data_IF_383695747673
#
_entry.id   IF_383695747673
#
_cell.length_a   1.000
_cell.length_b   1.000
_cell.length_c   1.000
_cell.angle_alpha   90.00
_cell.angle_beta   90.00
_cell.angle_gamma   90.00
#
_symmetry.space_group_name_H-M   'P 1'
#
loop_
_entity.id
_entity.type
_entity.pdbx_description
1 polymer ?
#
# COMPACT_ATOMS: atom_id res chain seq x y z
N UNK A 1 7.70 -17.13 7.91
CA UNK A 1 5.65 -17.22 8.64
C UNK A 1 5.54 -17.88 7.10
N UNK A 2 3.99 -18.54 7.22
CA UNK A 2 3.55 -19.27 5.46
C UNK A 2 2.23 -18.51 5.89
N UNK A 3 1.36 -18.16 6.75
CA UNK A 3 -0.19 -17.55 6.28
C UNK A 3 0.29 -16.47 5.19
N UNK A 4 -1.42 -16.16 5.01
CA UNK A 4 -1.21 -15.35 3.46
C UNK A 4 -2.67 -14.59 4.30
N UNK A 5 -2.67 -13.33 4.79
CA UNK A 5 -3.92 -12.44 4.79
C UNK A 5 -4.74 -12.62 3.18
N UNK A 6 -5.76 -12.87 3.53
CA UNK A 6 -7.11 -12.79 2.30
C UNK A 6 -7.35 -11.43 2.41
N UNK A 7 -7.89 -11.27 1.26
CA UNK A 7 -8.47 -9.98 0.75
C UNK A 7 -9.82 -9.65 1.82
N UNK A 8 -9.95 -8.55 1.89
CA UNK A 8 -10.78 -8.52 2.97
C UNK A 8 -12.50 -7.36 2.79
N UNK A 9 -11.88 -7.03 1.15
CA UNK A 9 -13.04 -6.15 0.77
C UNK A 9 -13.10 -6.18 -1.01
N UNK A 10 -12.80 -7.19 -1.45
CA UNK A 10 -13.46 -7.80 -2.86
C UNK A 10 -14.69 -7.81 -2.94
N UNK A 11 -15.09 -7.48 -3.88
CA UNK A 11 -16.62 -6.94 -4.09
C UNK A 11 -17.29 -6.05 -3.13
N UNK A 12 -16.37 -5.39 -2.95
CA UNK A 12 -17.00 -4.38 -1.68
C UNK A 12 -16.55 -3.07 -2.13
N UNK A 13 -14.89 -2.48 -2.11
CA UNK A 13 -14.45 -1.40 -2.48
C UNK A 13 -14.24 -1.80 -3.84
N UNK A 14 -13.81 -2.71 -4.62
CA UNK A 14 -13.25 -2.89 -5.72
C UNK A 14 -13.80 -4.67 -6.34
N UNK A 15 -13.65 -4.71 -7.63
CA UNK A 15 -14.32 -6.17 -8.40
C UNK A 15 -13.60 -7.76 -7.35
N UNK A 16 -14.45 -8.46 -6.91
CA UNK A 16 -14.30 -9.56 -6.81
C UNK A 16 -13.13 -10.84 -7.73
N UNK A 17 -13.76 -10.54 -9.19
CA UNK A 17 -13.43 -11.57 -10.03
C UNK A 17 -11.98 -10.67 -10.74
N UNK A 18 -11.12 -11.37 -10.68
CA UNK A 18 -9.91 -11.41 -11.28
C UNK A 18 -9.60 -10.17 -12.50
N UNK A 19 -10.49 -10.46 -13.68
CA UNK A 19 -10.42 -10.47 -14.75
C UNK A 19 -11.09 -8.31 -14.84
N UNK A 20 -12.21 -8.53 -13.80
CA UNK A 20 -12.70 -6.99 -13.87
C UNK A 20 -11.85 -6.36 -13.26
N UNK A 21 -11.37 -6.80 -11.73
CA UNK A 21 -10.12 -5.92 -11.15
C UNK A 21 -9.27 -5.62 -12.24
N UNK A 22 -8.61 -6.23 -12.63
CA UNK A 22 -7.69 -6.01 -13.53
C UNK A 22 -8.01 -5.09 -14.54
N UNK A 23 -9.01 -5.17 -15.51
CA UNK A 23 -9.50 -4.43 -16.12
C UNK A 23 -9.87 -2.84 -15.57
N UNK A 24 -10.38 -3.02 -14.84
CA UNK A 24 -10.84 -1.58 -14.02
C UNK A 24 -9.35 -0.85 -14.15
N UNK A 25 -8.77 -1.30 -13.39
CA UNK A 25 -7.45 -0.71 -12.54
C UNK A 25 -6.85 -0.46 -14.12
N UNK A 26 -6.63 -1.61 -14.96
CA UNK A 26 -6.54 -0.71 -16.23
C UNK A 26 -6.60 0.53 -17.05
N UNK A 27 -7.84 0.54 -16.69
CA UNK A 27 -8.53 1.44 -17.53
C UNK A 27 -8.17 3.25 -16.81
N UNK A 28 -8.31 3.10 -15.44
CA UNK A 28 -8.29 3.91 -14.85
C UNK A 28 -6.67 4.50 -14.76
N UNK A 29 -5.70 3.75 -15.13
CA UNK A 29 -4.24 4.19 -14.84
C UNK A 29 -4.02 4.62 -16.50
N UNK A 30 -4.42 3.57 -18.06
CA UNK A 30 -4.67 4.38 -19.15
C UNK A 30 -5.13 5.50 -19.26
N UNK A 31 -6.27 5.76 -18.86
CA UNK A 31 -7.17 7.17 -18.46
C UNK A 31 -6.15 8.36 -18.05
N UNK A 32 -5.28 8.20 -16.93
CA UNK A 32 -4.50 8.65 -16.24
C UNK A 32 -2.94 9.08 -16.58
N UNK A 33 -3.23 8.83 -17.64
CA UNK A 33 -1.31 8.33 -18.11
C UNK A 33 -1.04 10.11 -18.28
N UNK A 34 0.05 10.78 -17.76
CA UNK A 34 1.18 12.15 -17.50
C UNK A 34 0.66 12.59 -19.46
N UNK A 35 0.03 13.75 -19.71
CA UNK A 35 -0.31 14.39 -21.02
C UNK A 35 0.61 15.46 -21.03
N UNK A 36 1.66 15.58 -20.15
CA UNK A 36 2.88 16.93 -19.91
C UNK A 36 4.11 16.36 -19.88
N UNK A 37 5.06 17.50 -19.99
CA UNK A 37 6.30 16.83 -20.13
C UNK A 37 6.82 16.19 -18.30
N UNK A 38 7.85 15.15 -18.72
CA UNK A 38 7.92 14.43 -17.54
C UNK A 38 8.79 14.92 -16.55
N UNK A 39 7.89 15.08 -14.92
CA UNK A 39 8.40 15.43 -13.64
C UNK A 39 9.31 14.07 -13.80
N UNK A 40 10.30 14.58 -12.48
CA UNK A 40 11.37 13.21 -11.42
C UNK A 40 9.69 12.08 -11.37
N UNK A 41 10.44 11.02 -11.37
CA UNK A 41 9.30 9.85 -10.40
C UNK A 41 9.70 9.96 -8.76
N UNK A 42 8.40 10.18 -8.22
CA UNK A 42 8.62 10.38 -7.04
C UNK A 42 8.85 9.14 -6.18
N UNK A 43 9.64 9.60 -5.17
CA UNK A 43 10.03 8.54 -4.20
C UNK A 43 9.27 8.00 -3.02
N UNK A 44 8.06 9.59 -2.90
CA UNK A 44 6.66 8.86 -2.09
C UNK A 44 5.35 9.49 -2.63
N UNK A 45 4.46 8.75 -2.34
CA UNK A 45 2.94 8.97 -3.00
C UNK A 45 1.78 9.30 -2.04
N UNK A 46 1.08 10.23 -1.79
CA UNK A 46 0.12 9.87 -1.03
C UNK A 46 -1.36 9.69 -2.14
N UNK A 47 -2.39 8.54 -1.21
CA UNK A 47 -2.94 8.03 -2.72
C UNK A 47 -4.87 7.90 -1.71
N UNK A 48 -5.44 8.46 -1.94
CA UNK A 48 -7.18 7.55 -1.65
C UNK A 48 -7.38 6.09 -1.01
N UNK A 49 -7.79 6.08 -0.46
CA UNK A 49 -8.28 4.65 -0.04
C UNK A 49 -10.30 3.73 -0.05
N UNK A 50 -10.98 5.26 -0.27
CA UNK A 50 -12.13 4.76 -0.60
C UNK A 50 -12.43 3.86 -1.64
N UNK A 51 -13.44 3.39 -1.68
CA UNK A 51 -13.68 2.22 -2.80
C UNK A 51 -13.61 2.92 -4.27
N UNK A 52 -13.18 2.11 -5.01
CA UNK A 52 -12.79 2.73 -6.56
C UNK A 52 -13.85 3.10 -7.02
N UNK A 53 -14.84 3.06 -7.38
CA UNK A 53 -16.00 3.65 -7.95
C UNK A 53 -15.99 5.67 -7.37
N UNK A 54 -15.30 5.73 -6.40
CA UNK A 54 -14.99 7.31 -5.57
C UNK A 54 -13.48 7.71 -6.09
N UNK A 55 -12.91 6.97 -5.36
CA UNK A 55 -11.69 7.24 -5.37
C UNK A 55 -10.95 6.73 -6.43
N UNK A 56 -10.88 5.77 -7.24
CA UNK A 56 -9.95 4.98 -7.91
C UNK A 56 -9.47 6.05 -9.45
N UNK A 57 -10.05 6.65 -10.00
CA UNK A 57 -9.91 7.53 -11.00
C UNK A 57 -8.25 8.58 -10.44
N UNK A 58 -8.44 9.08 -8.99
CA UNK A 58 -7.62 9.57 -8.82
C UNK A 58 -6.27 9.23 -8.10
N UNK A 59 -6.23 7.80 -7.22
CA UNK A 59 -5.50 6.91 -7.03
C UNK A 59 -4.49 6.46 -8.26
N UNK A 60 -5.57 6.35 -9.58
CA UNK A 60 -4.46 5.91 -10.50
C UNK A 60 -3.83 7.10 -11.29
N UNK A 61 -3.77 8.51 -11.07
CA UNK A 61 -3.51 9.89 -11.36
C UNK A 61 -2.16 9.54 -10.41
N UNK A 62 -2.02 9.01 -9.77
CA UNK A 62 -1.15 9.23 -8.59
C UNK A 62 -0.09 8.19 -9.00
N UNK A 63 0.07 6.72 -9.26
CA UNK A 63 0.33 5.89 -9.60
C UNK A 63 0.67 5.68 -11.05
N UNK A 64 -0.06 6.21 -12.18
CA UNK A 64 0.86 6.72 -13.19
C UNK A 64 1.96 7.51 -12.98
N UNK A 65 1.95 8.12 -12.55
CA UNK A 65 3.11 9.26 -12.49
C UNK A 65 4.51 7.74 -11.79
N UNK A 66 3.95 7.23 -11.36
CA UNK A 66 5.28 5.55 -10.97
C UNK A 66 5.75 4.97 -12.42
N UNK A 67 4.71 5.02 -13.39
CA UNK A 67 5.33 4.28 -15.34
C UNK A 67 6.70 4.62 -15.60
N UNK A 68 7.32 5.81 -15.49
CA UNK A 68 8.88 5.46 -15.63
C UNK A 68 9.76 5.02 -15.30
N UNK A 69 9.55 3.97 -13.84
CA UNK A 69 10.80 3.82 -12.83
C UNK A 69 10.14 2.54 -12.40
N UNK A 70 8.81 1.79 -13.11
CA UNK A 70 8.40 0.61 -12.93
C UNK A 70 9.10 -0.43 -12.29
N UNK A 71 9.95 -0.58 -13.33
CA UNK A 71 11.00 -1.65 -12.94
C UNK A 71 11.91 -1.72 -12.28
N UNK A 72 11.81 -0.54 -10.86
CA UNK A 72 12.98 0.19 -10.41
C UNK A 72 12.14 -0.51 -8.92
N UNK A 73 11.33 -0.24 -8.91
CA UNK A 73 10.40 -0.36 -7.29
C UNK A 73 10.27 -1.98 -6.46
N UNK A 74 11.49 -2.34 -6.05
CA UNK A 74 11.13 -3.86 -5.14
C UNK A 74 10.85 -3.63 -4.01
N UNK A 75 10.50 -2.61 -3.52
CA UNK A 75 9.87 -2.87 -1.57
C UNK A 75 9.11 -1.79 -1.75
N UNK A 76 7.26 -1.97 -1.42
CA UNK A 76 6.59 -1.00 -1.40
C UNK A 76 6.83 -0.65 0.10
N UNK A 77 6.98 0.47 0.86
CA UNK A 77 6.40 1.00 2.16
C UNK A 77 5.26 1.87 1.94
N UNK A 78 3.85 0.93 2.77
CA UNK A 78 2.92 1.05 2.47
C UNK A 78 2.00 1.78 3.95
N UNK A 79 1.88 2.88 4.55
CA UNK A 79 1.42 3.52 5.91
C UNK A 79 0.04 4.04 5.38
N UNK A 80 -0.89 3.16 6.50
CA UNK A 80 -2.57 3.75 6.32
C UNK A 80 -3.04 3.63 7.70
N UNK A 81 -4.03 4.64 7.71
CA UNK A 81 -4.44 4.96 8.80
C UNK A 81 -5.34 3.39 9.70
N UNK A 82 -5.70 2.98 10.90
CA UNK A 82 -6.24 2.47 11.23
C UNK A 82 -8.43 2.17 11.45
N UNK A 83 -9.12 1.95 10.90
CA UNK A 83 -10.63 2.21 11.14
C UNK A 83 -11.21 1.15 11.61
N UNK A 84 -10.62 0.08 12.20
CA UNK A 84 -11.28 -1.03 12.95
C UNK A 84 -10.96 -1.59 14.02
N UNK A 85 -9.71 -1.65 14.49
CA UNK A 85 -8.73 -1.87 15.15
C UNK A 85 -8.11 -0.39 16.23
N UNK A 86 -7.81 -0.36 16.96
CA UNK A 86 -7.00 0.44 17.75
C UNK A 86 -5.94 -0.02 17.68
N UNK A 87 -4.69 0.73 17.57
CA UNK A 87 -3.42 0.54 17.48
C UNK A 87 -2.74 1.75 18.19
N UNK A 88 -2.02 1.64 19.04
CA UNK A 88 -0.93 2.26 19.65
C UNK A 88 0.40 2.22 18.86
N UNK A 89 0.98 3.55 18.35
CA UNK A 89 1.58 3.52 17.74
C UNK A 89 1.56 3.16 15.58
N UNK A 90 2.14 1.61 15.62
CA UNK A 90 2.15 1.42 14.30
C UNK A 90 1.96 -0.41 14.40
N UNK A 91 1.38 -1.06 13.72
CA UNK A 91 1.16 -2.47 13.84
C UNK A 91 1.65 -2.73 12.15
N UNK A 92 2.94 -3.97 12.52
CA UNK A 92 3.15 -4.48 11.29
C UNK A 92 2.30 -6.03 11.74
N UNK A 93 1.78 -6.25 9.97
CA UNK A 93 1.32 -7.76 10.20
C UNK A 93 1.93 -9.23 10.74
N UNK A 94 1.36 -10.12 11.06
CA UNK A 94 1.71 -11.55 11.34
C UNK A 94 1.31 -12.32 10.28
N UNK A 95 1.97 -12.43 9.07
CA UNK A 95 1.57 -13.02 8.03
C UNK A 95 2.81 -12.83 6.43
N UNK A 96 2.94 -13.66 5.63
CA UNK A 96 3.88 -14.05 4.91
C UNK A 96 3.21 -12.95 3.33
N UNK A 97 2.27 -12.77 3.33
CA UNK A 97 1.52 -11.59 2.25
C UNK A 97 0.09 -11.72 2.25
N UNK A 98 -0.52 -10.88 1.58
CA UNK A 98 -1.43 -10.20 1.12
C UNK A 98 -2.36 -10.15 -0.24
N UNK A 99 -3.02 -11.19 -0.19
CA UNK A 99 -3.73 -11.78 -1.13
C UNK A 99 -4.89 -10.45 -1.49
N UNK A 100 -4.95 -10.39 -3.16
CA UNK A 100 -5.79 -9.59 -3.74
C UNK A 100 -6.63 -10.93 -5.01
N UNK A 101 -7.37 -10.26 -5.42
CA UNK A 101 -7.99 -11.36 -6.63
C UNK A 101 -7.20 -11.37 -7.82
N UNK A 102 -6.04 -10.40 -7.79
CA UNK A 102 -4.97 -10.46 -8.75
C UNK A 102 -3.35 -11.26 -8.44
N UNK A 103 -3.93 -11.73 -7.25
CA UNK A 103 -2.45 -12.30 -6.62
C UNK A 103 -2.48 -11.86 -5.36
N UNK A 104 -1.08 -13.28 -5.01
CA UNK A 104 -0.58 -12.71 -3.47
C UNK A 104 0.69 -11.73 -3.53
N UNK A 105 0.72 -10.76 -2.91
CA UNK A 105 1.78 -9.83 -2.18
C UNK A 105 2.63 -9.99 -1.35
N UNK A 106 3.97 -10.45 -1.69
CA UNK A 106 4.90 -11.06 -0.86
C UNK A 106 5.38 -9.94 0.72
N UNK A 107 4.89 -10.52 1.93
CA UNK A 107 5.49 -9.12 3.15
C UNK A 107 7.12 -9.09 3.54
N UNK A 108 7.99 -8.07 3.51
CA UNK A 108 8.82 -7.82 2.81
C UNK A 108 9.26 -8.34 4.70
N UNK A 109 9.80 -9.73 4.72
CA UNK A 109 10.26 -10.00 5.89
C UNK A 109 11.38 -9.31 6.72
N UNK A 110 12.57 -8.93 6.15
CA UNK A 110 13.45 -8.33 6.18
C UNK A 110 13.76 -6.83 6.90
N UNK A 111 12.62 -5.73 6.19
CA UNK A 111 12.16 -5.33 6.80
C UNK A 111 11.44 -5.04 8.01
N UNK A 112 9.86 -5.95 7.89
CA UNK A 112 9.59 -6.25 9.37
C UNK A 112 10.56 -6.61 10.30
N UNK A 113 11.07 -7.59 10.36
CA UNK A 113 12.32 -7.86 10.80
C UNK A 113 13.42 -6.16 11.53
N UNK A 114 13.79 -5.49 10.59
CA UNK A 114 14.09 -3.99 10.87
C UNK A 114 13.29 -3.45 11.38
N UNK A 115 12.10 -3.08 11.78
CA UNK A 115 11.15 -2.14 12.71
C UNK A 115 11.04 -2.86 14.05
N UNK A 116 11.24 -4.27 14.17
CA UNK A 116 11.12 -4.74 15.39
C UNK A 116 10.94 -4.71 16.72
N UNK A 117 12.22 -4.03 16.70
CA UNK A 117 13.07 -3.44 17.83
C UNK A 117 12.26 -1.47 18.54
N UNK A 118 11.94 -1.22 17.45
CA UNK A 118 11.28 0.41 17.76
C UNK A 118 10.13 -0.10 18.68
N UNK A 119 10.08 0.78 19.72
CA UNK A 119 9.05 0.85 21.27
C UNK A 119 7.58 1.10 20.42
N UNK A 120 7.66 1.57 19.33
CA UNK A 120 5.93 2.45 18.98
C UNK A 120 5.61 1.40 17.44
N UNK A 121 6.51 0.11 17.58
CA UNK A 121 5.89 -1.06 16.68
C UNK A 121 5.58 -1.86 17.40
N UNK A 122 4.38 -2.77 16.84
CA UNK A 122 3.64 -4.26 17.48
C UNK A 122 3.43 -5.10 16.17
N UNK A 123 3.27 -6.48 16.91
CA UNK A 123 2.40 -7.15 15.78
C UNK A 123 1.76 -7.43 16.00
N UNK A 124 0.32 -7.60 14.81
CA UNK A 124 -1.12 -7.93 14.76
C UNK A 124 -1.65 -8.07 13.91
N UNK A 125 -2.10 -9.29 14.09
CA UNK A 125 -2.95 -9.55 12.95
C UNK A 125 -4.52 -9.20 12.74
N UNK A 126 -5.14 -8.78 14.05
CA UNK A 126 -6.59 -8.33 13.92
C UNK A 126 -6.50 -6.58 13.38
N UNK A 127 -5.42 -6.03 13.53
CA UNK A 127 -4.86 -4.55 13.11
C UNK A 127 -4.94 -4.93 11.50
N UNK A 128 -4.58 -5.90 11.24
CA UNK A 128 -5.01 -6.19 9.35
C UNK A 128 -5.88 -6.61 8.81
N UNK A 129 -6.27 -7.63 9.67
CA UNK A 129 -7.47 -8.78 9.27
C UNK A 129 -8.60 -8.37 8.24
N UNK A 130 -8.78 -7.27 8.61
CA UNK A 130 -10.15 -6.44 8.49
C UNK A 130 -9.98 -4.79 7.76
N UNK A 131 -9.09 -4.32 7.81
CA UNK A 131 -8.23 -3.42 7.49
C UNK A 131 -8.15 -2.96 6.05
N UNK A 132 -8.72 -1.91 5.43
CA UNK A 132 -9.16 -1.24 4.06
C UNK A 132 -8.13 -0.83 3.53
N UNK A 133 -7.64 0.45 4.26
CA UNK A 133 -6.26 1.35 3.85
C UNK A 133 -5.08 0.90 3.27
N UNK A 134 -4.56 0.27 3.50
CA UNK A 134 -4.12 -0.49 2.82
C UNK A 134 -4.44 -1.53 1.36
N UNK A 135 -5.44 -2.31 1.81
CA UNK A 135 -5.39 -3.51 0.91
C UNK A 135 -6.15 -2.77 -0.91
N UNK A 136 -6.74 -1.39 -0.56
CA UNK A 136 -7.21 -1.14 -1.87
C UNK A 136 -6.00 -0.53 -2.21
N UNK A 137 -5.27 0.31 -2.50
CA UNK A 137 -3.42 0.19 -2.97
C UNK A 137 -2.92 -0.59 -3.92
N UNK A 138 -3.43 -2.10 -3.20
CA UNK A 138 -2.60 -3.24 -3.73
C UNK A 138 -2.84 -3.93 -5.54
N UNK A 139 -3.58 -3.55 -5.91
CA UNK A 139 -4.38 -3.81 -7.14
C UNK A 139 -3.57 -2.79 -7.84
N UNK A 140 -3.87 -1.40 -7.69
CA UNK A 140 -2.88 -0.58 -8.96
C UNK A 140 -1.49 -0.71 -8.28
N UNK A 141 -0.70 -1.07 -7.37
CA UNK A 141 0.86 -1.29 -7.40
C UNK A 141 1.24 -2.60 -8.02
N UNK A 142 0.21 -3.73 -7.83
CA UNK A 142 0.08 -5.22 -8.86
C UNK A 142 0.28 -5.05 -10.60
N UNK A 143 0.00 -3.94 -10.80
CA UNK A 143 -0.78 -3.39 -12.42
C UNK A 143 0.41 -2.68 -12.67
N UNK A 144 0.78 -1.84 -11.67
CA UNK A 144 1.95 -0.33 -11.82
C UNK A 144 3.25 -1.00 -11.71
N UNK A 145 3.78 -1.88 -11.05
CA UNK A 145 5.40 -2.50 -10.72
C UNK A 145 5.31 -3.76 -11.23
N UNK A 146 6.56 -3.85 -11.75
CA UNK A 146 7.00 -5.54 -12.42
C UNK A 146 6.88 -6.45 -11.49
N UNK A 147 7.23 -6.27 -9.87
CA UNK A 147 7.10 -6.87 -8.62
C UNK A 147 7.82 -6.79 -7.43
N UNK A 148 7.18 -6.82 -6.91
CA UNK A 148 7.42 -5.86 -5.18
C UNK A 148 7.06 -7.24 -3.90
N UNK A 149 7.95 -6.46 -3.00
CA UNK A 149 7.52 -7.01 -1.03
C UNK A 149 6.81 -5.80 -0.53
N UNK A 150 6.05 -6.25 -0.14
CA UNK A 150 5.02 -4.80 0.79
C UNK A 150 5.73 -5.13 1.98
N UNK A 151 5.89 -3.55 3.13
CA UNK A 151 5.89 -3.47 4.19
C UNK A 151 4.63 -2.70 5.31
N UNK A 152 3.59 -3.82 5.29
CA UNK A 152 2.12 -2.88 5.28
C UNK A 152 2.22 -2.03 6.66
N UNK A 153 2.10 -1.27 7.37
CA UNK A 153 2.24 -0.63 8.11
C UNK A 153 0.88 0.07 8.78
N UNK A 154 -0.10 -0.71 9.70
CA UNK A 154 -0.95 0.13 10.56
C UNK A 154 -1.06 1.26 10.99
N UNK A 155 -1.01 2.24 11.03
CA UNK A 155 -0.75 3.47 11.58
C UNK A 155 -1.90 3.80 12.30
N UNK A 156 -2.14 3.91 13.69
CA UNK A 156 -3.10 4.42 14.92
C UNK A 156 -2.49 5.26 15.65
N UNK A 157 -2.71 5.45 16.90
CA UNK A 157 -2.18 6.68 18.02
C UNK A 157 -0.56 6.58 17.74
N UNK A 158 -0.38 7.55 16.76
CA UNK A 158 1.17 7.94 16.48
C UNK A 158 1.61 9.29 16.61
N UNK A 159 2.46 9.89 17.08
CA UNK A 159 2.78 10.59 16.48
C UNK A 159 3.90 10.95 15.49
N UNK A 160 4.07 12.05 15.11
CA UNK A 160 4.97 12.44 13.62
C UNK A 160 5.94 11.76 14.02
N UNK A 161 6.89 11.97 15.06
CA UNK A 161 8.20 11.55 15.02
C UNK A 161 8.47 9.70 15.51
N UNK A 162 7.28 9.12 15.97
CA UNK A 162 7.35 8.17 15.97
C UNK A 162 7.56 7.08 14.63
N UNK A 163 6.71 8.00 14.02
CA UNK A 163 6.11 7.46 11.86
C UNK A 163 7.47 7.94 11.17
N UNK A 164 8.00 9.02 11.27
CA UNK A 164 9.37 9.64 11.33
C UNK A 164 10.35 8.47 10.81
N UNK A 165 10.93 7.95 12.30
CA UNK A 165 11.66 6.89 12.63
C UNK A 165 11.38 5.62 11.75
N UNK A 166 10.52 5.19 11.68
CA UNK A 166 9.78 4.14 10.98
C UNK A 166 10.08 4.52 9.33
N UNK A 167 9.57 5.41 8.70
CA UNK A 167 10.57 5.82 7.72
C UNK A 167 11.60 6.18 7.26
N UNK A 168 12.40 6.21 8.63
CA UNK A 168 14.05 6.47 7.97
C UNK A 168 14.57 5.21 8.35
N UNK A 169 14.08 4.59 9.12
CA UNK A 169 14.59 2.77 9.45
C UNK A 169 14.16 2.04 7.63
N UNK A 170 13.35 3.03 7.17
CA UNK A 170 13.06 2.07 5.99
C UNK A 170 13.03 2.84 4.60
N UNK A 171 13.87 4.14 4.56
CA UNK A 171 13.62 5.05 3.64
C UNK A 171 14.21 4.59 2.68
N UNK A 172 15.63 3.78 2.66
CA UNK A 172 15.86 2.79 1.40
C UNK A 172 16.53 3.97 0.14
N UNK A 173 16.91 3.31 -0.73
CA UNK A 173 17.59 4.01 -2.55
C UNK A 173 16.24 3.91 -3.11
N UNK A 174 16.85 4.17 -4.39
CA UNK A 174 15.82 4.16 -5.59
C UNK A 174 14.49 3.17 -5.98
N UNK A 175 14.87 1.76 -5.23
CA UNK A 175 14.23 0.80 -5.10
C UNK A 175 12.98 0.53 -4.09
N UNK A 176 12.99 1.75 -3.27
CA UNK A 176 11.89 1.50 -2.22
C UNK A 176 10.64 2.96 -2.28
N UNK A 177 9.40 2.52 -2.70
CA UNK A 177 8.54 3.24 -2.90
C UNK A 177 8.00 3.51 -1.35
N UNK A 178 7.72 4.77 -1.25
CA UNK A 178 6.81 4.87 0.07
C UNK A 178 5.52 5.71 -0.52
N UNK A 179 4.58 4.54 0.06
CA UNK A 179 3.04 5.09 -0.53
C UNK A 179 2.38 5.33 1.16
N UNK A 180 2.04 6.53 1.25
CA UNK A 180 0.89 7.06 2.16
C UNK A 180 -0.64 7.10 1.85
N UNK A 181 -1.31 6.49 2.73
CA UNK A 181 -2.95 6.11 2.73
C UNK A 181 -3.65 7.06 3.43
N UNK A 182 -4.66 8.09 2.29
CA UNK A 182 -5.22 8.98 3.42
C UNK A 182 -6.43 9.39 2.10
N UNK A 183 -7.23 9.44 2.30
CA UNK A 183 -8.49 10.32 2.19
C UNK A 183 -8.21 12.03 3.06
N UNK A 184 -8.85 12.37 2.04
CA UNK A 184 -8.70 14.31 2.83
C UNK A 184 -10.23 14.66 3.60
N UNK A 185 -10.81 15.53 3.49
CA UNK A 185 -12.18 16.22 4.03
C UNK A 185 -12.90 14.73 3.43
N UNK A 186 -13.55 14.82 4.69
CA UNK A 186 -14.65 14.33 5.07
C UNK A 186 -16.39 14.70 5.04
#
# INVERSE_FOLDING_TARGET
>A
MTEIRPAAVAGMFYPAAARDLARQVADMLEAAQPRAAARPVPKAVIAPHAGYTYSGPVAASIYARLSPARGRFTRVVLLGPTHRVPVRGLALPDTAGFATPLGVVPVDGDAVQALAHLPQVTVSSAAHALEHSLEVHLPFLQQMLDGFALVPLAVGDANPEEVAQVIDALWGGDETLIVVSSDLSH
#
